data_IF_690730726127
#
_entry.id   IF_690730726127
#
_cell.length_a   1.000
_cell.length_b   1.000
_cell.length_c   1.000
_cell.angle_alpha   90.00
_cell.angle_beta   90.00
_cell.angle_gamma   90.00
#
_symmetry.space_group_name_H-M   'P 1'
#
loop_
_entity.id
_entity.type
_entity.pdbx_description
1 polymer ?
#
# COMPACT_ATOMS: atom_id res chain seq x y z
N UNK A 1 -15.80 -15.32 -24.27
CA UNK A 1 -15.09 -16.42 -25.12
C UNK A 1 -14.21 -16.50 -25.68
N UNK A 2 -13.31 -14.61 -26.07
CA UNK A 2 -12.08 -15.33 -26.23
C UNK A 2 -11.38 -15.83 -25.34
N UNK A 3 -11.21 -15.20 -24.26
CA UNK A 3 -10.49 -15.67 -22.87
C UNK A 3 -10.43 -16.27 -22.15
N UNK A 4 -11.73 -16.99 -22.72
CA UNK A 4 -11.93 -18.81 -22.30
C UNK A 4 -11.03 -19.46 -23.23
N UNK A 5 -11.09 -19.30 -24.85
CA UNK A 5 -10.60 -20.28 -25.51
C UNK A 5 -8.93 -20.07 -25.54
N UNK A 6 -8.52 -19.00 -24.90
CA UNK A 6 -7.24 -18.85 -24.23
C UNK A 6 -6.67 -19.16 -23.17
N UNK A 7 -7.41 -19.79 -22.48
CA UNK A 7 -7.21 -20.38 -20.70
C UNK A 7 -6.89 -19.71 -20.24
N UNK A 8 -7.12 -18.03 -19.76
CA UNK A 8 -7.04 -16.91 -19.27
C UNK A 8 -7.13 -17.48 -17.99
N UNK A 9 -8.30 -17.95 -17.73
CA UNK A 9 -8.49 -17.98 -16.04
C UNK A 9 -7.47 -18.92 -15.57
N UNK A 10 -7.04 -20.11 -16.07
CA UNK A 10 -6.12 -20.77 -15.53
C UNK A 10 -4.22 -20.07 -16.03
N UNK A 11 -4.31 -19.44 -16.62
CA UNK A 11 -3.22 -18.51 -16.87
C UNK A 11 -2.43 -17.56 -15.87
N UNK A 12 -3.92 -17.19 -15.44
CA UNK A 12 -3.63 -15.69 -14.79
C UNK A 12 -3.70 -16.30 -13.20
N UNK A 13 -4.61 -17.53 -12.80
CA UNK A 13 -4.64 -18.02 -11.33
C UNK A 13 -3.29 -18.69 -10.99
N UNK A 14 -2.24 -19.26 -12.03
CA UNK A 14 -1.14 -19.59 -11.69
C UNK A 14 0.10 -18.49 -11.70
N UNK A 15 0.94 -18.63 -11.01
CA UNK A 15 2.40 -18.02 -10.84
C UNK A 15 2.86 -18.38 -12.41
N UNK A 16 3.47 -17.88 -12.73
CA UNK A 16 4.79 -17.67 -13.83
C UNK A 16 5.89 -18.49 -12.97
N UNK A 17 6.32 -18.18 -11.97
CA UNK A 17 7.49 -18.92 -11.42
C UNK A 17 7.16 -19.05 -9.48
N UNK A 18 7.55 -19.60 -9.33
CA UNK A 18 7.58 -19.96 -7.55
C UNK A 18 9.20 -20.67 -7.51
N UNK A 19 9.96 -19.18 -6.50
CA UNK A 19 11.47 -20.25 -6.27
C UNK A 19 11.79 -19.99 -4.95
N UNK A 20 11.45 -21.36 -4.28
CA UNK A 20 12.20 -21.36 -2.90
C UNK A 20 13.14 -21.63 -2.50
N UNK A 21 13.98 -21.08 -1.17
CA UNK A 21 15.45 -21.34 -1.15
C UNK A 21 16.03 -21.78 0.64
N UNK A 22 16.50 -22.04 0.67
CA UNK A 22 17.15 -21.97 2.36
C UNK A 22 18.03 -21.05 2.38
N UNK A 23 17.79 -20.21 3.85
CA UNK A 23 18.82 -18.74 3.87
C UNK A 23 19.07 -19.56 5.27
N UNK A 24 20.29 -19.78 5.75
CA UNK A 24 21.38 -19.91 6.74
C UNK A 24 21.77 -18.75 7.29
N UNK A 25 21.86 -18.27 8.19
CA UNK A 25 22.85 -17.48 8.61
C UNK A 25 22.63 -17.80 10.65
N UNK A 26 24.55 -17.06 11.33
CA UNK A 26 24.70 -17.08 12.37
C UNK A 26 24.04 -15.80 13.22
N UNK A 27 23.59 -16.33 14.54
CA UNK A 27 23.14 -15.50 15.31
C UNK A 27 24.18 -14.77 15.97
N UNK A 28 23.86 -14.20 17.23
CA UNK A 28 25.07 -13.35 17.78
C UNK A 28 25.92 -14.11 18.69
N UNK A 29 24.65 -15.67 19.49
CA UNK A 29 25.56 -16.51 19.96
C UNK A 29 26.28 -17.36 19.23
N UNK A 30 26.69 -16.93 17.99
CA UNK A 30 27.36 -17.85 17.12
C UNK A 30 26.43 -19.49 16.98
N UNK A 31 25.33 -19.23 16.96
CA UNK A 31 24.46 -20.63 16.49
C UNK A 31 23.59 -20.39 15.35
N UNK A 32 24.06 -21.32 14.36
CA UNK A 32 23.65 -21.29 12.75
C UNK A 32 22.03 -21.40 13.22
N UNK A 33 21.36 -20.48 12.51
CA UNK A 33 20.15 -20.36 12.03
C UNK A 33 19.23 -20.86 10.61
N UNK A 34 18.10 -21.35 10.30
CA UNK A 34 17.60 -21.41 8.75
C UNK A 34 16.52 -20.94 8.78
N UNK A 35 16.49 -20.55 7.78
CA UNK A 35 14.52 -20.11 7.27
C UNK A 35 14.59 -20.58 5.93
N UNK A 36 13.21 -20.61 5.54
CA UNK A 36 12.95 -20.73 4.00
C UNK A 36 12.73 -19.25 3.63
N UNK A 37 13.43 -18.77 2.49
CA UNK A 37 12.74 -17.73 1.68
C UNK A 37 12.10 -18.21 0.42
N UNK A 38 11.56 -16.87 -0.17
CA UNK A 38 10.26 -17.43 -1.46
C UNK A 38 10.44 -15.72 -2.54
N UNK A 39 9.90 -16.40 -3.38
CA UNK A 39 10.01 -15.50 -4.17
C UNK A 39 8.95 -15.81 -5.49
N UNK A 40 7.82 -15.51 -5.45
CA UNK A 40 6.60 -15.18 -6.26
C UNK A 40 6.93 -14.53 -7.44
N UNK A 41 6.94 -15.00 -8.63
CA UNK A 41 7.25 -14.09 -9.69
C UNK A 41 5.87 -14.35 -11.01
N UNK A 42 4.66 -13.31 -9.92
CA UNK A 42 3.36 -14.24 -10.35
C UNK A 42 3.19 -13.76 -11.80
N UNK A 43 3.08 -12.79 -12.33
CA UNK A 43 3.33 -12.02 -14.17
C UNK A 43 3.48 -11.04 -14.60
N UNK A 44 4.57 -11.28 -15.43
CA UNK A 44 4.90 -9.89 -15.91
C UNK A 44 4.62 -9.42 -17.19
N UNK A 45 3.35 -9.78 -17.98
CA UNK A 45 2.65 -9.44 -19.03
C UNK A 45 2.64 -8.13 -19.17
N UNK A 46 2.73 -7.06 -17.81
CA UNK A 46 2.76 -5.64 -18.31
C UNK A 46 4.04 -5.27 -17.77
N UNK A 47 4.91 -5.57 -17.33
CA UNK A 47 6.39 -5.52 -17.11
C UNK A 47 7.07 -6.45 -16.01
N UNK A 48 8.41 -6.19 -15.26
CA UNK A 48 8.71 -6.46 -14.67
C UNK A 48 8.06 -6.92 -13.13
N UNK A 49 8.25 -8.09 -12.92
CA UNK A 49 7.91 -8.08 -11.77
C UNK A 49 7.55 -7.53 -10.22
N UNK A 50 6.91 -6.87 -9.68
CA UNK A 50 7.03 -6.01 -8.85
C UNK A 50 6.45 -6.76 -7.16
N UNK A 51 6.44 -6.41 -6.44
CA UNK A 51 5.88 -6.50 -5.01
C UNK A 51 7.29 -6.55 -4.04
N UNK A 52 6.27 -6.53 -2.75
CA UNK A 52 7.40 -6.19 -1.90
C UNK A 52 8.17 -7.98 -1.44
N UNK A 53 9.23 -7.97 -0.19
CA UNK A 53 9.41 -9.03 0.46
C UNK A 53 9.03 -8.49 1.98
N UNK A 54 8.20 -9.50 2.83
CA UNK A 54 7.26 -9.87 4.10
C UNK A 54 8.80 -10.87 4.79
N UNK A 55 9.49 -10.07 5.95
CA UNK A 55 9.88 -11.25 7.07
C UNK A 55 8.67 -11.04 8.08
N UNK A 56 8.15 -12.49 8.35
CA UNK A 56 7.08 -12.42 9.16
C UNK A 56 7.28 -14.08 9.50
N UNK A 57 6.92 -14.48 11.10
CA UNK A 57 7.11 -16.06 11.30
C UNK A 57 5.87 -16.65 10.23
N UNK A 58 4.70 -16.03 10.02
CA UNK A 58 3.71 -16.63 9.57
C UNK A 58 3.97 -17.17 8.09
N UNK A 59 4.91 -15.97 7.65
CA UNK A 59 5.23 -15.88 5.46
C UNK A 59 5.60 -17.53 5.32
N UNK A 60 4.98 -17.95 4.35
CA UNK A 60 4.47 -18.96 3.63
C UNK A 60 3.99 -19.07 2.17
N UNK A 61 4.34 -19.75 0.86
CA UNK A 61 4.08 -20.18 -0.11
C UNK A 61 2.46 -19.67 -0.41
N UNK A 62 1.70 -20.72 -0.14
CA UNK A 62 0.09 -20.30 -0.37
C UNK A 62 -0.24 -18.25 -0.06
N UNK A 63 0.46 -17.96 0.82
CA UNK A 63 0.20 -16.55 1.12
C UNK A 63 0.29 -15.77 0.47
N UNK A 64 2.38 -16.07 -0.09
CA UNK A 64 2.75 -15.09 -1.43
C UNK A 64 2.52 -15.23 -2.51
N UNK A 65 1.32 -16.65 -3.05
CA UNK A 65 0.99 -16.65 -4.25
C UNK A 65 -0.55 -15.93 -4.23
N UNK A 66 -1.07 -16.04 -3.24
CA UNK A 66 -2.50 -14.95 -3.19
C UNK A 66 -2.24 -13.59 -2.97
N UNK A 67 -1.06 -12.99 -2.51
CA UNK A 67 -0.38 -11.59 -2.37
C UNK A 67 -0.17 -11.58 -3.44
N UNK A 68 0.82 -12.29 -4.55
CA UNK A 68 1.29 -11.46 -5.72
C UNK A 68 0.26 -11.32 -6.74
N UNK A 69 -0.72 -12.04 -6.75
CA UNK A 69 -1.96 -11.76 -7.39
C UNK A 69 -2.52 -11.41 -7.58
N UNK A 70 -3.12 -10.68 -6.21
CA UNK A 70 -3.36 -9.15 -5.56
C UNK A 70 -2.50 -8.17 -6.52
N UNK A 71 -1.34 -8.22 -6.25
CA UNK A 71 -0.05 -7.18 -6.54
C UNK A 71 -0.40 -6.87 -8.18
N UNK A 72 -0.78 -8.08 -8.69
CA UNK A 72 -0.68 -7.79 -10.40
C UNK A 72 -2.05 -6.78 -11.02
N UNK A 73 -3.07 -7.09 -10.24
CA UNK A 73 -4.26 -6.03 -10.43
C UNK A 73 -3.73 -4.46 -10.33
N UNK A 74 -3.61 -4.40 -8.39
CA UNK A 74 -3.22 -3.52 -8.21
C UNK A 74 -1.77 -2.46 -8.44
N UNK A 75 -1.02 -3.24 -9.13
CA UNK A 75 0.10 -2.49 -10.70
C UNK A 75 -0.08 -1.99 -11.09
N UNK A 76 -1.47 -2.96 -12.20
CA UNK A 76 -1.64 -2.75 -13.68
C UNK A 76 -2.92 -1.56 -13.61
N UNK A 77 -3.51 -0.89 -12.46
CA UNK A 77 -4.06 0.38 -11.95
C UNK A 77 -3.28 1.38 -12.43
N UNK A 78 -1.63 1.56 -11.90
CA UNK A 78 -0.95 2.81 -11.97
C UNK A 78 -0.78 3.27 -13.42
N UNK A 79 -0.80 2.59 -14.55
CA UNK A 79 -0.45 2.87 -15.85
C UNK A 79 0.89 2.64 -16.05
N UNK A 80 1.81 2.32 -14.57
CA UNK A 80 3.13 2.55 -15.37
C UNK A 80 3.54 0.68 -15.71
N UNK A 81 4.38 0.26 -16.37
CA UNK A 81 5.33 -0.87 -16.82
C UNK A 81 5.28 -1.69 -15.66
N UNK A 82 4.88 -2.38 -14.70
CA UNK A 82 5.05 -3.37 -13.65
C UNK A 82 3.81 -4.40 -13.67
N UNK A 83 4.53 -5.37 -13.76
CA UNK A 83 3.79 -6.59 -13.06
C UNK A 83 3.89 -7.01 -12.04
N UNK A 84 3.87 -8.58 -11.96
CA UNK A 84 3.27 -8.50 -10.06
C UNK A 84 4.23 -9.85 -9.25
N UNK A 85 4.20 -9.53 -8.36
CA UNK A 85 5.78 -10.56 -7.46
C UNK A 85 5.58 -10.13 -6.13
N UNK A 86 5.51 -11.27 -5.43
CA UNK A 86 5.63 -11.14 -4.10
C UNK A 86 6.63 -12.26 -3.32
N UNK A 87 7.73 -11.76 -2.30
CA UNK A 87 8.38 -12.45 -1.50
C UNK A 87 8.60 -12.50 -0.08
N UNK A 88 9.36 -13.15 0.30
CA UNK A 88 9.84 -13.33 1.63
C UNK A 88 10.57 -14.37 2.52
N UNK A 89 10.60 -14.67 3.74
CA UNK A 89 10.55 -15.20 4.43
C UNK A 89 10.05 -15.71 5.88
N UNK A 90 10.35 -16.57 6.29
CA UNK A 90 9.84 -17.41 7.61
C UNK A 90 10.47 -16.40 9.01
N UNK A 91 11.78 -15.41 8.18
CA UNK A 91 12.10 -15.02 9.49
C UNK A 91 11.95 -14.32 10.06
N UNK A 92 11.91 -13.90 11.67
CA UNK A 92 11.23 -12.92 12.66
C UNK A 92 12.46 -12.11 12.62
N UNK A 93 11.94 -10.14 11.90
CA UNK A 93 13.12 -9.36 12.42
C UNK A 93 13.18 -8.83 14.11
N UNK A 94 11.85 -9.08 14.62
CA UNK A 94 11.93 -8.57 16.16
C UNK A 94 12.58 -9.59 16.97
N UNK A 95 13.29 -8.10 18.13
CA UNK A 95 14.33 -8.92 19.29
C UNK A 95 15.37 -9.44 18.56
N UNK A 96 15.95 -9.25 16.99
CA UNK A 96 16.92 -9.03 16.71
C UNK A 96 17.85 -8.19 16.62
N UNK A 97 19.33 -8.41 16.58
CA UNK A 97 20.21 -6.79 16.66
C UNK A 97 20.37 -6.64 14.73
N UNK A 98 20.85 -5.09 14.62
CA UNK A 98 21.07 -4.91 13.06
C UNK A 98 21.68 -5.69 12.80
N UNK A 99 23.13 -6.68 13.53
CA UNK A 99 23.89 -7.03 12.50
C UNK A 99 23.27 -8.77 12.36
N UNK A 100 22.56 -9.47 13.37
CA UNK A 100 21.81 -10.63 12.48
C UNK A 100 21.12 -10.36 11.33
N UNK A 101 20.14 -8.89 11.76
CA UNK A 101 19.10 -8.62 10.74
C UNK A 101 20.16 -8.68 9.13
N UNK A 102 20.99 -7.82 9.25
CA UNK A 102 22.22 -8.21 8.33
C UNK A 102 22.80 -9.16 7.50
N UNK A 103 22.60 -10.20 8.61
CA UNK A 103 23.25 -11.58 8.45
C UNK A 103 22.74 -12.35 7.71
N UNK A 104 21.13 -12.12 7.85
CA UNK A 104 19.95 -12.86 7.77
C UNK A 104 19.58 -12.18 5.99
N UNK A 105 19.87 -10.91 5.46
CA UNK A 105 19.42 -10.39 4.46
C UNK A 105 20.55 -10.54 3.49
N UNK A 106 21.69 -10.79 3.96
CA UNK A 106 22.99 -11.24 2.89
C UNK A 106 22.74 -12.57 3.07
N UNK A 107 22.09 -13.81 3.74
CA UNK A 107 22.03 -14.79 3.31
C UNK A 107 20.74 -14.98 1.88
N UNK A 108 19.61 -14.41 2.53
CA UNK A 108 18.89 -13.99 1.32
C UNK A 108 18.45 -13.62 0.30
N UNK A 109 19.80 -12.48 0.16
CA UNK A 109 19.95 -11.84 -1.40
C UNK A 109 20.91 -12.85 -1.67
N UNK A 110 21.84 -13.77 -1.58
CA UNK A 110 22.83 -14.98 -1.60
C UNK A 110 21.98 -15.74 -3.03
N UNK A 111 20.62 -16.62 -2.71
CA UNK A 111 20.10 -16.96 -3.22
C UNK A 111 19.01 -16.13 -4.01
N UNK A 112 18.82 -14.73 -3.69
CA UNK A 112 17.58 -14.28 -4.66
C UNK A 112 18.57 -13.48 -5.37
N UNK A 113 19.82 -13.07 -5.73
CA UNK A 113 19.79 -12.35 -6.62
C UNK A 113 19.70 -12.65 -7.95
N UNK A 114 19.76 -14.44 -8.50
CA UNK A 114 19.88 -14.50 -9.87
C UNK A 114 18.67 -14.70 -10.38
N UNK A 115 18.15 -14.04 -9.67
CA UNK A 115 16.02 -14.46 -10.20
C UNK A 115 15.49 -13.09 -10.37
N UNK A 116 16.22 -11.53 -9.59
CA UNK A 116 15.74 -10.66 -9.59
C UNK A 116 17.06 -9.08 -10.48
N UNK A 117 16.43 -8.54 -10.90
CA UNK A 117 17.21 -7.27 -11.07
C UNK A 117 16.25 -6.32 -12.13
N UNK A 118 16.45 -5.20 -12.43
CA UNK A 118 15.79 -3.49 -12.70
C UNK A 118 15.09 -4.03 -13.75
N UNK A 119 15.18 -4.63 -14.99
CA UNK A 119 14.43 -5.35 -15.94
C UNK A 119 13.72 -6.37 -15.54
N UNK A 120 13.97 -7.39 -14.77
CA UNK A 120 12.96 -8.46 -14.73
C UNK A 120 12.61 -8.89 -13.40
N UNK A 121 12.81 -8.46 -12.67
CA UNK A 121 11.90 -8.17 -11.01
C UNK A 121 12.28 -7.56 -9.75
N UNK A 122 11.72 -6.43 -9.42
CA UNK A 122 11.90 -5.69 -8.37
C UNK A 122 11.45 -5.65 -7.15
N UNK A 123 12.04 -5.95 -6.17
CA UNK A 123 11.34 -5.95 -5.19
C UNK A 123 11.29 -5.09 -3.94
N UNK A 124 10.36 -4.49 -3.11
CA UNK A 124 10.18 -3.74 -2.49
C UNK A 124 10.43 -3.89 -0.68
N UNK A 125 10.11 -3.27 0.21
CA UNK A 125 9.60 -3.67 1.76
C UNK A 125 8.20 -4.03 1.39
N UNK A 126 7.88 -4.78 2.90
CA UNK A 126 6.82 -4.99 3.11
C UNK A 126 6.76 -4.84 4.88
N UNK A 127 5.91 -5.75 5.02
CA UNK A 127 6.17 -6.28 7.35
C UNK A 127 7.00 -6.97 7.35
N UNK A 128 8.18 -6.35 8.34
CA UNK A 128 8.77 -6.92 8.91
C UNK A 128 10.57 -6.29 7.61
N UNK A 129 10.06 -5.65 6.64
CA UNK A 129 11.18 -5.18 5.54
C UNK A 129 10.97 -4.08 5.22
N UNK A 130 11.87 -3.15 6.19
CA UNK A 130 11.83 -1.46 6.47
C UNK A 130 13.31 -1.02 4.91
N UNK A 131 13.26 0.69 5.42
CA UNK A 131 14.34 0.96 4.75
C UNK A 131 15.48 0.48 5.49
N UNK A 132 16.12 -0.06 6.63
CA UNK A 132 17.13 -1.10 6.96
C UNK A 132 17.25 -1.74 6.34
N UNK A 133 16.33 -3.01 6.20
CA UNK A 133 16.87 -4.28 5.32
C UNK A 133 16.50 -3.86 3.88
N UNK A 134 16.31 -3.12 3.35
CA UNK A 134 16.23 -3.27 2.06
C UNK A 134 17.26 -2.47 1.63
N UNK A 135 17.97 -1.55 2.69
CA UNK A 135 19.95 -1.35 2.31
C UNK A 135 20.43 -2.63 2.65
N UNK A 136 20.28 -3.34 3.45
CA UNK A 136 21.18 -4.68 3.31
C UNK A 136 21.10 -5.10 2.23
N UNK A 137 19.73 -5.87 1.82
CA UNK A 137 19.43 -6.64 0.57
C UNK A 137 19.81 -5.60 -0.55
N UNK A 138 20.03 -4.35 -0.80
CA UNK A 138 20.71 -3.70 -1.78
C UNK A 138 22.51 -3.69 -1.71
N UNK A 139 22.90 -3.70 -0.56
CA UNK A 139 24.26 -3.51 -0.64
C UNK A 139 24.86 -4.81 -0.79
N UNK A 140 24.16 -6.46 -0.45
CA UNK A 140 24.56 -7.33 -1.02
C UNK A 140 24.43 -7.89 -2.54
N UNK A 141 22.96 -7.67 -3.07
CA UNK A 141 23.03 -7.48 -4.22
C UNK A 141 23.81 -7.04 -5.17
N UNK A 142 24.50 -5.70 -5.13
CA UNK A 142 25.59 -4.65 -5.55
C UNK A 142 26.88 -5.29 -5.60
N UNK A 143 27.17 -6.31 -4.22
CA UNK A 143 28.73 -7.11 -4.30
C UNK A 143 28.47 -8.33 -5.11
N UNK A 144 27.14 -8.80 -4.98
CA UNK A 144 27.01 -10.44 -5.65
C UNK A 144 26.87 -10.23 -7.70
N UNK A 145 26.19 -9.15 -7.80
CA UNK A 145 26.35 -8.76 -9.71
C UNK A 145 27.52 -8.11 -9.78
N UNK A 146 28.05 -6.78 -8.94
CA UNK A 146 29.23 -6.52 -8.92
C UNK A 146 28.43 -4.87 -10.25
N UNK A 147 27.08 -4.77 -9.70
CA UNK A 147 26.47 -3.85 -10.56
C UNK A 147 25.63 -2.70 -9.44
N UNK A 148 25.22 -1.38 -9.99
CA UNK A 148 24.86 -0.36 -9.45
C UNK A 148 23.27 -0.22 -10.24
N UNK A 149 22.81 -0.49 -10.08
CA UNK A 149 20.97 -0.74 -10.75
C UNK A 149 20.28 -0.58 -9.87
N UNK A 150 18.83 -0.17 -10.85
CA UNK A 150 17.35 0.47 -9.99
C UNK A 150 16.57 -0.97 -9.38
N UNK A 151 17.22 -1.92 -9.06
CA UNK A 151 17.58 -3.47 -8.40
C UNK A 151 17.07 -2.82 -6.98
N UNK A 152 15.28 -3.38 -6.13
CA UNK A 152 14.39 -2.85 -5.57
C UNK A 152 14.18 -1.54 -5.35
N UNK A 153 12.82 -1.43 -4.54
CA UNK A 153 12.33 0.35 -4.44
C UNK A 153 12.65 0.42 -2.60
N UNK A 154 12.28 1.23 -2.24
CA UNK A 154 12.44 1.82 -0.53
C UNK A 154 13.41 2.16 -0.28
N UNK A 155 14.62 2.49 -1.29
CA UNK A 155 15.80 2.43 -1.01
C UNK A 155 15.97 4.12 0.16
N UNK A 156 17.22 3.99 0.49
CA UNK A 156 17.17 5.37 0.97
C UNK A 156 17.98 6.15 -0.07
N UNK A 157 17.57 7.88 0.20
CA UNK A 157 17.67 9.00 -1.05
C UNK A 157 19.29 8.96 -1.41
N UNK A 158 20.42 8.68 -0.59
CA UNK A 158 21.97 8.15 -1.02
C UNK A 158 21.96 7.17 -1.75
N UNK A 159 20.91 6.29 -2.29
CA UNK A 159 21.60 5.16 -3.04
C UNK A 159 20.33 4.94 -4.25
N UNK A 160 19.53 5.90 -4.55
CA UNK A 160 18.66 5.92 -5.36
C UNK A 160 17.31 5.47 -5.01
N UNK A 161 16.62 6.13 -3.42
CA UNK A 161 15.62 5.95 -3.32
C UNK A 161 14.79 7.73 -3.50
N UNK A 162 13.63 7.18 -4.10
CA UNK A 162 12.55 8.46 -4.08
C UNK A 162 12.07 9.43 -3.29
N UNK A 163 12.17 10.97 -3.06
CA UNK A 163 11.43 11.78 -2.61
C UNK A 163 9.90 11.39 -2.30
N UNK A 164 9.60 11.97 -1.54
CA UNK A 164 7.59 11.92 -1.43
C UNK A 164 7.38 10.37 -1.32
N UNK A 165 8.04 9.40 -1.18
CA UNK A 165 7.64 7.94 -1.00
C UNK A 165 6.96 7.59 0.49
N UNK A 166 7.43 8.04 0.96
CA UNK A 166 6.80 8.27 2.60
C UNK A 166 5.59 8.79 2.54
N UNK A 167 5.17 10.00 2.13
CA UNK A 167 3.68 10.58 2.17
C UNK A 167 2.93 9.73 0.82
N UNK A 168 3.22 9.16 -0.05
CA UNK A 168 3.08 8.70 -1.22
C UNK A 168 1.65 7.95 -0.92
N UNK A 169 1.44 6.98 0.07
CA UNK A 169 0.51 6.39 0.39
C UNK A 169 -0.90 7.33 0.57
N UNK A 170 -0.33 7.81 1.84
CA UNK A 170 -1.63 9.37 2.47
C UNK A 170 -1.93 10.17 1.92
N UNK A 171 -0.94 10.75 0.41
CA UNK A 171 -1.31 11.53 -0.24
C UNK A 171 -1.88 11.09 -1.26
N UNK A 172 -1.73 10.05 -2.29
CA UNK A 172 -2.50 9.20 -3.18
C UNK A 172 -3.78 8.71 -2.43
N UNK A 173 -4.21 8.59 -1.44
CA UNK A 173 -5.50 8.22 -0.86
C UNK A 173 -6.36 9.39 -1.07
N UNK A 174 -5.93 10.28 -0.39
CA UNK A 174 -6.14 11.83 -0.91
C UNK A 174 -6.98 12.62 -2.00
N UNK A 175 -5.68 12.24 -3.01
CA UNK A 175 -5.86 12.96 -4.12
C UNK A 175 -7.16 11.99 -5.15
N UNK A 176 -7.49 10.60 -4.45
CA UNK A 176 -8.19 9.50 -5.13
C UNK A 176 -9.79 10.02 -4.85
N UNK A 177 -9.92 10.63 -3.51
CA UNK A 177 -10.82 10.82 -2.85
C UNK A 177 -11.13 12.05 -3.01
N UNK A 178 -10.59 12.92 -3.92
CA UNK A 178 -10.75 14.53 -4.08
C UNK A 178 -11.10 14.02 -5.43
N UNK A 179 -11.24 12.95 -6.51
CA UNK A 179 -11.62 12.95 -7.68
C UNK A 179 -12.87 12.63 -7.24
N UNK A 180 -12.58 11.48 -6.73
CA UNK A 180 -13.99 11.25 -6.28
C UNK A 180 -15.33 11.75 -5.89
N UNK A 181 -15.24 13.07 -4.81
CA UNK A 181 -15.56 13.90 -4.99
C UNK A 181 -16.16 14.47 -5.61
N UNK A 182 -15.19 14.95 -6.28
CA UNK A 182 -15.32 15.97 -7.35
C UNK A 182 -17.01 15.80 -8.37
N UNK A 183 -16.23 14.45 -8.73
CA UNK A 183 -17.53 13.62 -9.85
C UNK A 183 -18.73 13.60 -9.01
N UNK A 184 -18.58 13.70 -7.76
CA UNK A 184 -20.38 13.69 -6.84
C UNK A 184 -20.56 15.12 -6.12
N UNK A 185 -20.09 16.14 -7.25
CA UNK A 185 -20.27 17.70 -7.00
C UNK A 185 -19.91 18.00 -5.64
N UNK A 186 -19.03 17.42 -4.83
CA UNK A 186 -18.05 17.59 -3.59
C UNK A 186 -16.77 18.28 -3.33
N UNK A 187 -16.15 18.34 -2.39
CA UNK A 187 -15.01 18.78 -1.96
C UNK A 187 -14.79 18.02 -0.39
N UNK A 188 -13.52 18.08 -0.17
CA UNK A 188 -12.48 18.23 0.95
C UNK A 188 -13.29 19.51 1.63
N UNK A 189 -12.84 20.70 1.28
CA UNK A 189 -13.53 21.78 2.22
C UNK A 189 -14.19 22.19 2.52
N UNK A 190 -14.04 22.25 4.18
CA UNK A 190 -14.70 22.47 5.27
C UNK A 190 -15.74 21.42 5.69
N UNK A 191 -15.45 19.82 4.79
CA UNK A 191 -15.67 18.74 5.76
C UNK A 191 -14.83 18.05 6.97
N UNK A 192 -15.68 17.44 7.65
CA UNK A 192 -14.87 16.78 8.85
C UNK A 192 -14.80 15.14 8.82
N UNK A 193 -13.63 15.13 8.75
CA UNK A 193 -12.62 13.75 8.54
C UNK A 193 -12.58 13.17 9.43
N UNK A 194 -12.73 11.65 9.52
CA UNK A 194 -11.92 10.76 10.42
C UNK A 194 -11.08 9.98 9.43
N UNK A 195 -10.21 9.65 10.29
CA UNK A 195 -8.76 9.10 9.94
C UNK A 195 -8.31 7.65 10.75
N UNK A 196 -8.65 6.37 10.61
CA UNK A 196 -8.49 5.75 11.69
C UNK A 196 -6.83 5.37 11.73
N UNK A 197 -6.19 4.84 12.60
CA UNK A 197 -4.95 5.04 12.75
C UNK A 197 -3.85 6.30 12.68
N UNK A 198 -2.86 6.08 13.39
CA UNK A 198 -1.60 7.23 13.48
C UNK A 198 -0.53 6.71 12.40
N UNK A 199 -0.27 5.55 12.22
CA UNK A 199 0.68 5.16 11.18
C UNK A 199 0.95 6.57 10.23
N UNK A 200 2.09 5.59 9.30
CA UNK A 200 2.53 6.29 8.17
C UNK A 200 1.57 7.15 7.12
N UNK A 201 0.46 5.94 7.29
CA UNK A 201 -1.11 6.64 6.26
C UNK A 201 -1.46 7.62 6.73
N UNK A 202 -1.99 6.87 7.81
CA UNK A 202 -2.86 8.04 8.45
C UNK A 202 -2.14 9.18 8.93
N UNK A 203 -0.95 9.59 8.85
CA UNK A 203 -0.39 10.60 9.24
C UNK A 203 -0.65 11.68 8.15
N UNK A 204 -0.34 10.85 7.20
CA UNK A 204 -0.16 11.66 6.01
C UNK A 204 -1.42 11.85 5.10
N UNK A 205 -2.58 11.27 5.17
CA UNK A 205 -3.32 11.53 5.06
C UNK A 205 -4.22 12.55 5.57
N UNK A 206 -3.93 12.72 7.24
CA UNK A 206 -4.35 13.79 7.52
C UNK A 206 -3.95 15.09 6.95
N UNK A 207 -2.64 15.02 6.69
CA UNK A 207 -1.56 16.08 6.10
C UNK A 207 -2.65 16.36 5.12
N UNK A 208 -2.73 15.84 3.73
CA UNK A 208 -3.25 15.94 2.50
C UNK A 208 -4.38 16.45 2.84
N UNK A 209 -5.77 15.61 3.90
CA UNK A 209 -6.36 16.01 3.58
C UNK A 209 -6.87 17.54 4.12
N UNK A 210 -6.03 17.74 5.30
CA UNK A 210 -5.96 19.34 5.15
C UNK A 210 -5.82 20.74 4.73
N UNK A 211 -4.61 20.03 4.11
CA UNK A 211 -4.07 20.72 2.82
C UNK A 211 -5.33 20.87 2.06
N UNK A 212 -5.99 20.28 1.80
CA UNK A 212 -6.89 20.05 1.13
C UNK A 212 -8.47 20.80 1.13
N UNK A 213 -8.69 21.67 2.66
CA UNK A 213 -9.61 21.98 3.10
C UNK A 213 -10.46 21.46 4.08
N UNK A 214 -10.20 19.97 4.43
CA UNK A 214 -10.68 19.19 5.11
C UNK A 214 -10.23 19.42 6.64
N UNK A 215 -11.48 18.94 7.52
CA UNK A 215 -11.15 19.06 9.12
C UNK A 215 -11.07 17.82 9.85
N UNK A 216 -9.58 16.99 10.12
CA UNK A 216 -9.63 15.74 10.25
C UNK A 216 -9.77 15.88 11.99
N UNK A 217 -10.79 15.47 12.05
CA UNK A 217 -11.45 15.76 14.06
C UNK A 217 -11.06 14.46 14.96
N UNK A 218 -11.07 13.35 14.49
CA UNK A 218 -10.51 12.31 14.64
C UNK A 218 -9.26 11.46 14.37
N UNK A 219 -8.34 10.72 14.78
CA UNK A 219 -7.32 9.74 14.54
C UNK A 219 -7.50 8.44 15.56
N UNK A 220 -6.87 7.11 15.34
CA UNK A 220 -7.14 6.27 16.87
C UNK A 220 -5.41 5.42 16.35
N UNK A 221 -5.07 4.82 17.63
CA UNK A 221 -4.60 3.74 17.46
C UNK A 221 -5.16 2.36 17.85
N UNK A 222 -4.15 1.57 18.40
CA UNK A 222 -4.65 0.08 18.91
C UNK A 222 -5.65 0.35 20.11
N UNK A 223 -5.32 1.35 20.84
CA UNK A 223 -5.89 1.58 22.23
C UNK A 223 -7.06 2.15 22.28
N UNK A 224 -7.11 3.38 21.76
CA UNK A 224 -8.14 4.30 21.66
C UNK A 224 -8.02 5.14 20.64
N UNK A 225 -8.98 6.22 20.56
CA UNK A 225 -8.90 7.30 19.50
C UNK A 225 -8.75 8.95 20.21
N UNK A 226 -8.50 9.91 19.64
CA UNK A 226 -8.49 11.80 19.97
C UNK A 226 -9.55 12.14 19.32
N UNK A 227 -10.50 12.69 19.81
CA UNK A 227 -10.84 13.74 18.88
C UNK A 227 -10.98 15.55 19.64
N UNK A 228 -10.65 15.89 17.99
CA UNK A 228 -10.48 17.62 18.30
C UNK A 228 -11.39 18.08 17.03
N UNK A 229 -12.07 18.34 17.43
CA UNK A 229 -13.52 19.64 16.92
C UNK A 229 -12.63 20.75 16.20
N UNK A 230 -11.70 21.43 16.77
CA UNK A 230 -11.12 22.00 16.10
C UNK A 230 -9.87 21.69 14.77
N UNK A 231 -9.95 20.64 14.46
CA UNK A 231 -8.65 19.90 13.64
C UNK A 231 -7.28 19.29 14.08
N UNK A 232 -7.15 17.95 14.19
CA UNK A 232 -5.88 17.47 14.58
C UNK A 232 -4.57 17.87 14.06
N UNK A 233 -3.88 18.34 14.41
CA UNK A 233 -2.73 18.98 14.21
C UNK A 233 -1.54 17.69 13.74
N UNK A 234 -1.43 17.45 12.50
CA UNK A 234 -0.64 16.46 11.69
C UNK A 234 0.80 16.39 12.19
N UNK A 235 1.50 17.49 12.48
CA UNK A 235 2.91 17.72 12.65
C UNK A 235 3.29 17.13 14.27
N UNK A 236 1.97 17.67 15.30
CA UNK A 236 2.00 16.81 16.80
C UNK A 236 2.06 15.40 16.48
N UNK A 237 0.94 15.12 15.50
CA UNK A 237 0.99 13.42 15.11
C UNK A 237 2.30 12.76 15.03
N UNK A 238 3.09 13.68 14.11
CA UNK A 238 4.41 12.92 14.05
C UNK A 238 5.36 12.94 14.58
N UNK A 239 5.34 14.01 15.42
CA UNK A 239 6.22 14.57 16.91
C UNK A 239 5.94 13.18 17.49
N UNK A 240 4.79 12.89 17.57
CA UNK A 240 4.39 11.96 19.23
C UNK A 240 4.82 10.20 18.50
N UNK A 241 4.64 10.29 16.94
CA UNK A 241 4.54 8.76 15.96
C UNK A 241 6.24 8.91 15.70
N UNK A 242 6.71 9.92 15.48
CA UNK A 242 8.04 9.32 14.78
C UNK A 242 9.04 9.75 15.53
N UNK A 243 8.93 10.51 16.50
CA UNK A 243 10.12 11.08 17.64
C UNK A 243 10.13 10.43 18.77
N UNK A 244 8.76 10.46 19.35
CA UNK A 244 8.58 10.61 20.68
C UNK A 244 8.32 8.36 20.62
N UNK A 245 7.64 8.21 20.03
CA UNK A 245 6.81 6.68 19.60
C UNK A 245 5.94 6.46 20.45
N UNK A 246 5.41 7.08 21.00
CA UNK A 246 4.30 7.59 22.21
C UNK A 246 3.40 6.92 21.12
N UNK A 247 1.69 6.37 21.78
CA UNK A 247 1.15 6.32 22.04
C UNK A 247 0.41 7.25 21.55
N UNK A 248 -1.08 7.49 21.11
CA UNK A 248 -2.16 8.01 20.07
C UNK A 248 -2.60 9.42 21.43
N UNK A 249 -2.47 8.71 22.73
CA UNK A 249 -3.13 9.63 23.80
C UNK A 249 -2.09 10.56 24.39
N UNK A 250 -1.40 10.46 24.00
CA UNK A 250 0.10 11.71 24.11
C UNK A 250 -0.26 13.01 23.30
N UNK A 251 -1.24 13.01 22.65
CA UNK A 251 -1.59 14.25 21.45
C UNK A 251 -2.18 15.13 22.90
N UNK A 252 -2.54 14.81 24.16
CA UNK A 252 -3.86 15.44 24.70
C UNK A 252 -2.78 16.53 25.78
N UNK A 253 -1.27 16.14 25.79
CA UNK A 253 -0.05 16.74 26.44
C UNK A 253 0.00 17.82 25.46
N UNK A 254 -0.52 18.44 24.47
CA UNK A 254 0.03 19.22 23.34
C UNK A 254 -1.25 19.94 23.25
N UNK A 255 -2.53 19.22 23.20
CA UNK A 255 -3.57 19.79 23.12
C UNK A 255 -4.42 18.96 24.11
N UNK A 256 -4.84 20.26 25.37
CA UNK A 256 -5.73 19.48 26.36
C UNK A 256 -7.13 19.31 26.51
N UNK A 257 -7.59 20.60 25.41
CA UNK A 257 -8.67 20.50 25.11
C UNK A 257 -9.45 19.33 24.16
N UNK A 258 -8.58 18.53 23.38
CA UNK A 258 -8.80 17.13 22.81
C UNK A 258 -9.13 16.59 23.62
N UNK A 259 -10.12 15.53 23.33
CA UNK A 259 -10.45 14.08 24.39
C UNK A 259 -10.24 12.97 23.84
N UNK A 260 -9.75 12.17 24.67
CA UNK A 260 -9.32 10.82 24.13
C UNK A 260 -10.59 9.72 24.65
N UNK A 261 -10.64 8.67 23.96
CA UNK A 261 -11.50 7.53 24.27
C UNK A 261 -10.97 5.81 23.91
N UNK A 262 -10.99 5.24 25.28
CA UNK A 262 -10.71 4.18 24.89
C UNK A 262 -11.31 3.22 24.20
N UNK A 263 -10.59 1.97 23.53
CA UNK A 263 -11.20 1.55 22.15
C UNK A 263 -11.48 2.05 21.16
N UNK A 264 -10.69 1.21 20.19
CA UNK A 264 -10.08 1.78 18.95
C UNK A 264 -11.28 1.62 17.86
N UNK A 265 -11.89 0.98 17.79
CA UNK A 265 -13.62 0.61 17.21
C UNK A 265 -14.59 2.27 17.70
N UNK A 266 -14.55 2.44 18.36
CA UNK A 266 -15.37 4.01 18.58
C UNK A 266 -15.02 4.76 17.84
N UNK A 267 -13.76 4.42 17.07
CA UNK A 267 -13.49 6.32 16.51
C UNK A 267 -14.87 6.10 15.32
N UNK A 268 -15.95 4.92 14.72
CA UNK A 268 -16.86 5.37 13.78
C UNK A 268 -17.86 5.57 14.04
N UNK A 269 -18.04 5.88 15.47
CA UNK A 269 -19.08 6.51 16.05
C UNK A 269 -19.25 7.78 16.06
N UNK A 270 -18.18 8.49 15.84
CA UNK A 270 -17.40 10.33 15.47
C UNK A 270 -18.57 10.65 14.89
N UNK A 271 -19.12 11.73 14.50
CA UNK A 271 -20.23 12.36 13.57
C UNK A 271 -18.97 12.70 12.61
N UNK A 272 -19.15 12.28 10.80
CA UNK A 272 -18.07 12.89 10.10
C UNK A 272 -18.91 12.72 9.25
N UNK A 273 -18.17 13.60 7.39
CA UNK A 273 -18.56 13.78 6.31
C UNK A 273 -17.91 12.75 5.47
N UNK A 274 -16.40 12.20 5.80
CA UNK A 274 -15.92 11.23 5.58
C UNK A 274 -14.96 11.03 6.11
N UNK A 275 -14.51 9.46 6.16
CA UNK A 275 -14.09 8.31 6.15
C UNK A 275 -13.09 7.81 5.94
N UNK A 276 -11.54 7.73 6.52
CA UNK A 276 -10.44 7.19 5.99
C UNK A 276 -10.00 6.27 7.08
N UNK A 277 -10.20 4.47 6.45
CA UNK A 277 -9.45 3.61 7.14
C UNK A 277 -8.24 3.39 7.25
N UNK A 278 -7.46 3.69 7.41
CA UNK A 278 -5.71 3.95 6.98
C UNK A 278 -4.93 2.91 8.59
N UNK A 279 -5.75 1.98 9.21
CA UNK A 279 -4.94 1.48 10.02
C UNK A 279 -4.60 -0.02 10.23
N UNK A 280 -5.49 -0.53 9.94
CA UNK A 280 -5.70 -2.67 9.65
C UNK A 280 -6.42 -3.07 8.72
N UNK A 281 -5.84 -4.31 8.41
CA UNK A 281 -7.33 -5.23 7.87
C UNK A 281 -8.14 -5.24 9.01
N UNK A 282 -9.34 -5.36 8.14
CA UNK A 282 -10.78 -5.72 9.04
C UNK A 282 -11.25 -4.86 9.98
N UNK A 283 -10.90 -3.63 10.24
CA UNK A 283 -10.76 -3.07 11.47
C UNK A 283 -12.44 -1.93 11.15
N UNK A 284 -12.80 -2.12 9.68
CA UNK A 284 -14.57 -1.29 9.85
C UNK A 284 -15.46 -3.11 8.96
N UNK A 285 -15.97 -2.62 10.12
CA UNK A 285 -16.58 -4.01 10.36
C UNK A 285 -18.38 -3.54 10.34
N UNK A 286 -19.30 -4.24 10.26
CA UNK A 286 -20.59 -3.92 9.80
C UNK A 286 -21.00 -2.80 10.74
N UNK A 287 -21.07 -3.23 11.82
CA UNK A 287 -21.42 -2.12 13.34
C UNK A 287 -20.98 -0.54 12.90
N UNK A 288 -19.22 -0.50 12.59
CA UNK A 288 -18.68 0.52 12.34
C UNK A 288 -19.26 1.41 10.79
N UNK A 289 -19.88 0.36 10.12
CA UNK A 289 -20.53 0.83 8.68
C UNK A 289 -21.62 1.57 8.89
N UNK A 290 -22.27 0.85 9.37
CA UNK A 290 -23.68 1.36 9.86
C UNK A 290 -23.42 2.28 10.93
N UNK A 291 -23.11 3.07 11.89
CA UNK A 291 -22.77 4.17 12.67
C UNK A 291 -22.31 5.21 12.01
N UNK A 292 -21.47 4.55 10.70
CA UNK A 292 -21.24 6.02 9.79
C UNK A 292 -22.22 6.31 8.92
N UNK A 293 -22.57 5.64 8.76
CA UNK A 293 -24.24 5.96 7.73
C UNK A 293 -25.14 6.32 8.70
N UNK A 294 -25.24 6.29 9.83
CA UNK A 294 -26.36 6.93 10.90
C UNK A 294 -26.13 8.61 11.06
N UNK A 295 -24.28 8.25 10.96
CA UNK A 295 -24.21 9.91 11.44
C UNK A 295 -24.12 10.96 10.34
N UNK A 296 -23.99 10.06 8.71
CA UNK A 296 -24.26 11.01 7.81
C UNK A 296 -23.05 11.54 7.02
N UNK A 297 -21.94 10.53 7.41
CA UNK A 297 -21.00 10.11 6.66
C UNK A 297 -21.41 9.32 5.17
N UNK A 298 -20.93 10.40 4.14
CA UNK A 298 -21.02 9.76 2.95
C UNK A 298 -20.10 9.45 1.92
N UNK A 299 -18.88 9.67 2.50
CA UNK A 299 -17.75 8.93 1.67
C UNK A 299 -16.81 8.38 2.70
N UNK A 300 -16.87 7.17 2.23
CA UNK A 300 -15.49 6.14 2.98
C UNK A 300 -14.14 5.74 1.79
N UNK A 301 -13.21 6.00 2.34
CA UNK A 301 -11.99 5.51 1.36
C UNK A 301 -11.04 5.15 1.78
N UNK A 302 -10.73 4.16 1.48
CA UNK A 302 -9.72 2.72 1.94
C UNK A 302 -8.15 3.11 1.80
N UNK A 303 -7.57 3.43 2.73
CA UNK A 303 -5.93 4.03 3.43
C UNK A 303 -4.89 2.50 3.14
N UNK A 304 -5.28 1.65 4.30
CA UNK A 304 -5.48 0.18 4.39
C UNK A 304 -5.82 -0.65 3.41
N UNK A 305 -4.84 -1.92 4.14
CA UNK A 305 -5.24 -3.41 2.96
C UNK A 305 -6.51 -3.95 2.89
N UNK A 306 -7.62 -4.14 2.77
CA UNK A 306 -8.79 -4.65 3.33
C UNK A 306 -8.87 -4.08 4.24
N UNK A 307 -9.22 -2.63 4.79
CA UNK A 307 -9.80 -2.49 5.98
C UNK A 307 -11.15 -2.54 6.16
N UNK A 308 -11.99 -2.78 5.48
CA UNK A 308 -13.50 -2.98 5.70
C UNK A 308 -13.76 -4.40 5.59
N UNK A 309 -14.93 -5.06 6.09
CA UNK A 309 -15.17 -6.12 5.72
C UNK A 309 -16.06 -6.05 4.51
N UNK A 310 -16.44 -7.62 3.75
CA UNK A 310 -17.45 -8.07 2.68
C UNK A 310 -18.67 -7.25 2.95
N UNK A 311 -19.20 -7.95 4.13
CA UNK A 311 -20.54 -7.30 4.52
C UNK A 311 -20.46 -5.60 4.94
N UNK A 312 -19.95 -4.67 5.70
CA UNK A 312 -19.18 -3.29 5.82
C UNK A 312 -19.63 -3.11 4.68
N UNK A 313 -18.75 -3.18 3.28
CA UNK A 313 -18.38 -2.84 2.11
C UNK A 313 -19.89 -2.75 1.43
N UNK A 314 -20.75 -3.93 1.60
CA UNK A 314 -22.00 -4.44 1.04
C UNK A 314 -23.15 -3.17 1.65
N UNK A 315 -23.17 -2.82 2.81
CA UNK A 315 -23.78 -1.77 3.32
C UNK A 315 -23.56 -0.55 2.83
N UNK A 316 -21.95 -0.01 3.13
CA UNK A 316 -21.58 1.14 2.54
C UNK A 316 -22.46 1.09 1.28
N UNK A 317 -22.35 0.30 -0.01
CA UNK A 317 -22.98 0.25 -1.47
C UNK A 317 -24.35 0.47 -1.19
N UNK A 318 -25.12 0.07 -0.60
CA UNK A 318 -26.71 -0.42 -0.24
C UNK A 318 -27.00 1.27 0.25
N UNK A 319 -26.31 1.51 0.72
CA UNK A 319 -26.52 2.89 1.44
C UNK A 319 -26.36 4.17 0.23
N UNK A 320 -25.31 4.23 -0.84
CA UNK A 320 -25.20 5.11 -1.60
C UNK A 320 -24.08 6.09 -0.72
N UNK A 321 -23.35 5.51 -0.11
CA UNK A 321 -22.07 5.96 0.31
C UNK A 321 -20.88 5.64 -0.94
N UNK A 322 -20.40 6.83 -1.23
CA UNK A 322 -19.07 7.09 -2.35
C UNK A 322 -17.59 5.90 -1.69
N UNK A 323 -17.87 5.07 -1.92
CA UNK A 323 -16.44 4.01 -1.88
C UNK A 323 -15.54 3.71 -2.29
N UNK A 324 -14.38 3.74 -1.97
CA UNK A 324 -13.17 3.78 -2.30
C UNK A 324 -12.64 2.78 -2.06
N UNK A 325 -12.09 1.24 -3.05
CA UNK A 325 -11.81 0.62 -2.55
C UNK A 325 -10.18 0.43 -2.53
N UNK A 326 -9.79 -0.02 -1.57
CA UNK A 326 -8.18 -0.15 -1.35
C UNK A 326 -7.26 -0.55 -2.22
N UNK A 327 -7.30 -1.16 -3.31
CA UNK A 327 -6.10 -1.77 -4.87
C UNK A 327 -6.29 -0.29 -5.34
N UNK A 328 -7.18 0.08 -5.82
CA UNK A 328 -7.36 1.67 -6.38
C UNK A 328 -6.84 2.44 -5.40
N UNK A 329 -7.80 3.28 -4.25
CA UNK A 329 -7.32 4.31 -3.40
C UNK A 329 -5.76 4.32 -2.78
N UNK A 330 -5.29 3.47 -2.23
CA UNK A 330 -3.87 3.27 -1.68
C UNK A 330 -3.05 3.20 -2.62
N UNK A 331 -3.34 2.57 -3.69
CA UNK A 331 -2.04 2.23 -5.02
C UNK A 331 -1.26 3.62 -4.90
N UNK A 332 -0.89 4.79 -4.45
CA UNK A 332 0.39 5.98 -4.14
C UNK A 332 1.43 5.15 -3.88
N UNK A 333 1.65 4.36 -2.96
CA UNK A 333 2.83 3.60 -2.06
C UNK A 333 3.26 3.12 -3.60
N UNK A 334 3.12 2.03 -4.43
CA UNK A 334 3.34 1.14 -5.39
C UNK A 334 3.28 2.50 -6.62
N UNK A 335 2.39 3.03 -6.89
CA UNK A 335 2.68 4.30 -7.87
C UNK A 335 4.32 4.60 -7.82
N UNK A 336 4.42 4.90 -6.53
CA UNK A 336 5.62 6.13 -6.31
C UNK A 336 6.96 5.16 -6.22
N UNK A 337 6.98 4.08 -6.07
CA UNK A 337 7.93 2.41 -6.50
C UNK A 337 8.20 2.47 -7.82
N UNK A 338 6.83 2.41 -8.49
CA UNK A 338 7.20 2.93 -10.67
C UNK A 338 8.13 4.08 -10.47
N UNK A 339 7.63 5.24 -9.71
CA UNK A 339 8.86 6.81 -10.56
C UNK A 339 9.95 6.01 -9.87
N UNK A 340 10.45 5.55 -8.57
CA UNK A 340 11.69 5.17 -7.91
C UNK A 340 12.35 4.60 -9.40
N UNK A 341 12.03 3.40 -9.53
CA UNK A 341 12.14 2.87 -10.73
C UNK A 341 12.49 3.60 -12.11
N UNK A 342 11.72 4.39 -12.71
CA UNK A 342 12.05 4.99 -13.63
C UNK A 342 12.87 6.26 -13.48
N UNK A 343 13.27 6.85 -11.91
CA UNK A 343 14.29 8.08 -12.00
C UNK A 343 15.46 6.75 -12.02
N UNK A 344 15.42 5.81 -11.29
CA UNK A 344 16.88 5.35 -11.29
C UNK A 344 17.32 4.21 -13.09
N UNK A 345 16.01 4.16 -13.77
CA UNK A 345 16.62 3.93 -15.40
C UNK A 345 17.08 5.34 -15.83
N UNK A 346 16.46 6.48 -15.51
CA UNK A 346 17.25 7.28 -15.86
C UNK A 346 18.21 8.11 -15.74
N UNK A 347 18.75 7.46 -14.45
CA UNK A 347 19.97 8.05 -13.48
C UNK A 347 19.36 9.36 -13.38
N UNK A 348 18.60 9.90 -12.84
CA UNK A 348 18.45 11.08 -12.50
C UNK A 348 17.58 11.30 -10.84
N UNK A 349 17.27 11.86 -10.27
CA UNK A 349 16.37 12.41 -9.23
C UNK A 349 16.26 13.37 -9.27
N UNK A 350 13.96 13.17 -9.11
CA UNK A 350 13.38 14.35 -9.39
C UNK A 350 13.13 15.06 -8.44
N UNK A 351 12.99 16.33 -7.98
CA UNK A 351 12.21 16.94 -6.37
C UNK A 351 11.02 16.29 -6.05
N UNK A 352 10.87 16.57 -4.76
CA UNK A 352 9.71 15.98 -4.11
C UNK A 352 8.60 16.60 -5.22
N UNK A 353 7.88 18.02 -5.53
CA UNK A 353 6.93 18.69 -6.59
C UNK A 353 6.77 17.58 -7.41
N UNK A 354 8.12 17.03 -8.16
CA UNK A 354 8.09 16.51 -9.58
C UNK A 354 7.49 14.94 -8.94
N UNK A 355 7.19 14.61 -8.50
CA UNK A 355 7.13 13.01 -7.98
C UNK A 355 5.77 13.30 -7.60
N UNK A 356 5.38 14.52 -6.47
CA UNK A 356 3.76 14.71 -6.39
C UNK A 356 2.96 14.75 -7.17
N UNK A 357 3.30 15.35 -8.08
CA UNK A 357 2.53 16.01 -9.65
C UNK A 357 2.34 14.74 -10.00
N UNK A 358 3.48 13.97 -10.51
CA UNK A 358 3.04 12.50 -11.16
C UNK A 358 2.48 11.85 -10.16
N UNK A 359 2.59 11.78 -9.23
CA UNK A 359 1.55 10.52 -7.79
C UNK A 359 -0.07 11.46 -8.52
N UNK A 360 -0.61 12.68 -8.05
CA UNK A 360 -1.91 13.16 -8.33
C UNK A 360 -2.02 12.66 -9.81
N UNK A 361 -1.45 12.70 -10.49
CA UNK A 361 -1.77 12.51 -11.89
C UNK A 361 -2.13 10.83 -11.76
N UNK A 362 -1.13 10.48 -11.52
CA UNK A 362 -1.61 8.88 -11.63
C UNK A 362 -3.03 8.12 -10.67
N UNK A 363 -3.01 8.91 -9.75
CA UNK A 363 -4.45 8.74 -8.86
C UNK A 363 -5.31 9.32 -9.25
N UNK A 364 -5.88 10.40 -10.05
CA UNK A 364 -6.46 10.53 -11.05
C UNK A 364 -6.90 9.63 -12.19
N UNK A 365 -6.27 9.23 -12.91
CA UNK A 365 -6.09 8.12 -13.27
C UNK A 365 -6.30 6.92 -12.84
N UNK A 366 -6.21 6.37 -12.11
CA UNK A 366 -6.87 5.36 -11.34
C UNK A 366 -7.87 5.37 -11.43
N UNK A 367 -8.83 6.51 -10.21
CA UNK A 367 -10.18 6.70 -10.43
C UNK A 367 -10.84 7.42 -11.44
N UNK A 368 -10.50 8.03 -12.40
CA UNK A 368 -10.96 7.96 -14.18
C UNK A 368 -10.96 6.53 -14.59
N UNK A 369 -10.24 5.63 -14.71
CA UNK A 369 -10.18 4.22 -15.74
C UNK A 369 -11.01 3.20 -14.61
N UNK A 370 -10.95 3.57 -13.38
CA UNK A 370 -11.88 2.86 -12.75
C UNK A 370 -13.68 2.99 -12.38
N UNK A 371 -13.56 4.16 -12.44
CA UNK A 371 -15.05 4.94 -12.74
C UNK A 371 -15.75 4.45 -14.42
N UNK A 372 -15.02 4.99 -15.14
CA UNK A 372 -15.23 4.55 -16.72
C UNK A 372 -15.38 3.19 -16.86
N UNK A 373 -14.43 2.13 -16.08
CA UNK A 373 -14.91 0.92 -16.30
C UNK A 373 -16.34 0.51 -15.71
N UNK A 374 -16.47 0.84 -14.15
CA UNK A 374 -17.93 0.20 -13.74
C UNK A 374 -19.22 0.78 -14.86
N UNK A 375 -19.07 2.12 -15.21
CA UNK A 375 -20.29 2.90 -16.34
C UNK A 375 -20.01 1.94 -17.52
N UNK A 376 -18.71 1.58 -17.96
CA UNK A 376 -19.28 0.70 -19.40
C UNK A 376 -19.60 -0.65 -18.91
N UNK A 377 -19.61 -1.51 -17.71
CA UNK A 377 -20.34 -2.83 -17.64
C UNK A 377 -21.70 -2.77 -17.21
N UNK A 378 -22.23 -1.68 -16.83
CA UNK A 378 -23.56 -1.37 -16.27
C UNK A 378 -23.40 -1.28 -14.46
N UNK A 379 -22.49 -0.75 -14.30
CA UNK A 379 -22.37 -1.28 -12.34
C UNK A 379 -21.66 0.67 -12.52
N UNK A 380 -22.47 1.63 -12.82
CA UNK A 380 -21.94 2.90 -12.51
C UNK A 380 -21.97 3.55 -10.87
N UNK A 381 -20.55 3.76 -10.74
CA UNK A 381 -20.44 3.86 -9.02
C UNK A 381 -20.00 2.78 -8.36
N UNK A 382 -19.99 1.52 -8.91
CA UNK A 382 -19.52 0.69 -8.17
C UNK A 382 -17.74 0.38 -8.62
N UNK A 383 -17.02 1.14 -7.96
CA UNK A 383 -15.49 1.30 -7.87
C UNK A 383 -14.87 -0.12 -7.35
N UNK A 384 -15.59 -1.08 -6.87
CA UNK A 384 -14.93 -2.09 -6.40
C UNK A 384 -14.74 -3.17 -7.89
N UNK A 385 -16.11 -3.12 -8.23
CA UNK A 385 -16.28 -3.85 -9.68
C UNK A 385 -15.17 -3.21 -10.78
N UNK A 386 -15.40 -2.04 -11.09
CA UNK A 386 -14.40 -0.86 -12.03
C UNK A 386 -13.40 -1.23 -11.58
N UNK A 387 -12.43 -1.23 -10.34
CA UNK A 387 -10.54 -1.26 -10.26
C UNK A 387 -10.28 -2.85 -10.79
N UNK A 388 -11.58 -4.08 -10.50
CA UNK A 388 -11.07 -5.69 -10.40
C UNK A 388 -11.21 -5.61 -12.43
N UNK A 389 -11.87 -5.23 -12.59
CA UNK A 389 -12.55 -5.35 -14.13
C UNK A 389 -11.44 -4.34 -14.92
N UNK A 390 -11.12 -3.39 -14.86
CA UNK A 390 -9.78 -2.48 -15.37
C UNK A 390 -8.63 -3.13 -15.33
N UNK A 391 -8.62 -3.90 -14.20
CA UNK A 391 -7.01 -4.32 -14.18
C UNK A 391 -6.83 -5.75 -15.04
N UNK A 392 -8.18 -6.62 -14.67
CA UNK A 392 -8.34 -7.92 -15.87
C UNK A 392 -8.13 -7.43 -17.22
N UNK A 393 -8.72 -6.77 -17.26
CA UNK A 393 -8.38 -6.49 -18.89
C UNK A 393 -7.62 -5.74 -19.20
N UNK A 394 -6.85 -4.89 -18.78
CA UNK A 394 -5.25 -4.70 -19.01
C UNK A 394 -4.13 -5.83 -18.92
N UNK A 395 -4.09 -6.39 -18.30
CA UNK A 395 -3.78 -8.18 -18.05
C UNK A 395 -3.88 -8.75 -19.13
N UNK A 396 -4.96 -9.24 -19.27
CA UNK A 396 -5.69 -9.72 -20.40
C UNK A 396 -5.41 -9.69 -21.72
N UNK A 397 -5.40 -8.15 -21.95
CA UNK A 397 -5.14 -7.30 -23.60
C UNK A 397 -3.66 -7.63 -23.56
N UNK A 398 -2.80 -7.52 -22.61
CA UNK A 398 -1.55 -7.75 -22.88
C UNK A 398 -1.09 -8.92 -23.40
N UNK A 399 -1.49 -10.19 -22.45
CA UNK A 399 -1.46 -11.25 -22.79
C UNK A 399 -2.17 -12.22 -24.04
N UNK A 400 -3.25 -11.79 -24.28
CA UNK A 400 -3.51 -12.14 -25.78
C UNK A 400 -2.68 -11.28 -26.94
N UNK A 401 -2.02 -10.36 -26.78
CA UNK A 401 -1.14 -9.96 -28.06
C UNK A 401 0.15 -10.68 -27.97
N UNK A 402 0.53 -11.35 -26.81
CA UNK A 402 2.03 -11.40 -26.46
C UNK A 402 2.06 -13.27 -27.08
N UNK A 403 1.00 -13.80 -27.23
CA UNK A 403 0.61 -15.09 -27.14
C UNK A 403 0.38 -16.34 -26.36
N UNK A 404 0.99 -17.28 -25.86
CA UNK A 404 0.86 -18.63 -25.00
C UNK A 404 2.79 -18.25 -24.59
N UNK A 405 2.68 -17.56 -23.83
CA UNK A 405 3.79 -17.43 -22.72
C UNK A 405 3.59 -18.58 -21.28
#
# INVERSE_FOLDING_TARGET
PEYEKAGLSERLGEPERSIMFRGPWVDDAGKVQVNRGYRVQFNSAIGPYKGGLRFHPSVNLSILKFLGFEQCFKNSLTGLPMGGGKGGADFDPHGKSDAEVMRFCQSFMTELYRHIGPDTDVPAGDIGVGGREVGYLFGQYKRLKNEYTGVLTGKGIPFGGSLARTEATGYGLCYFTKEMLADAGKSFEGQRVVISGSGNVATYANQKATQLGGKVIAMSDSNGYIVDENGIDYKVIKEIKEVKRARIKTYLEYVPTAKYVEGSQGIWTVPCDIALPCATQNELRLDGAKALVANGCYCVAEGANMPSTPDAIAYLQQNGILFAPAKASNAGGVATSGLEMSQNSLRLSWTFEEVDERLHNIMVNIYKTAAATAEKYGMKGNLVAGENIAGFEKIASAKMSQGID
#
